data_IF_964235167488
#
_entry.id   IF_964235167488
#
_cell.length_a   1.000
_cell.length_b   1.000
_cell.length_c   1.000
_cell.angle_alpha   90.00
_cell.angle_beta   90.00
_cell.angle_gamma   90.00
#
_symmetry.space_group_name_H-M   'P 1'
#
loop_
_entity.id
_entity.type
_entity.pdbx_description
1 polymer ?
#
# COMPACT_ATOMS: atom_id res chain seq x y z
N UNK A 1 9.54 -22.64 24.61
CA UNK A 1 9.94 -21.45 24.71
C UNK A 1 9.46 -20.23 25.34
N UNK A 2 9.66 -19.94 26.74
CA UNK A 2 8.81 -19.36 27.50
C UNK A 2 9.01 -17.87 27.24
N UNK A 3 7.72 -17.30 26.74
CA UNK A 3 7.53 -15.98 26.39
C UNK A 3 7.63 -14.87 27.71
N UNK A 4 8.25 -14.20 27.31
CA UNK A 4 8.64 -12.77 28.23
C UNK A 4 7.27 -11.58 27.67
N UNK A 5 6.78 -10.75 29.25
CA UNK A 5 6.25 -9.82 28.98
C UNK A 5 6.72 -8.94 29.19
N UNK A 6 6.90 -7.58 28.38
CA UNK A 6 7.34 -6.04 28.46
C UNK A 6 5.76 -5.47 28.56
N UNK A 7 5.80 -4.38 29.40
CA UNK A 7 5.03 -3.39 29.38
C UNK A 7 5.26 -2.26 28.29
N UNK A 8 4.68 -1.90 27.61
CA UNK A 8 5.11 -0.07 26.81
C UNK A 8 4.28 0.72 27.46
N UNK A 9 4.71 1.89 27.68
CA UNK A 9 3.53 3.16 28.05
C UNK A 9 3.60 4.17 26.69
N UNK A 10 2.73 4.23 25.78
CA UNK A 10 2.96 5.17 24.62
C UNK A 10 2.25 6.54 25.11
N UNK A 11 2.86 7.78 24.74
CA UNK A 11 2.65 8.80 24.50
C UNK A 11 1.30 8.85 23.85
N UNK A 12 0.23 10.04 24.12
CA UNK A 12 -0.54 10.24 22.68
C UNK A 12 0.56 10.57 21.40
N UNK A 13 -0.57 10.41 20.14
CA UNK A 13 0.08 9.94 19.13
C UNK A 13 1.86 9.54 18.90
N UNK A 14 2.04 8.24 20.27
CA UNK A 14 3.09 7.55 19.83
C UNK A 14 2.84 6.36 19.13
N UNK A 15 4.02 5.77 18.34
CA UNK A 15 3.51 4.75 17.87
C UNK A 15 4.86 3.41 18.39
N UNK A 16 4.30 2.28 19.21
CA UNK A 16 5.38 1.12 19.38
C UNK A 16 5.59 0.76 18.07
N UNK A 17 6.84 -0.23 17.79
CA UNK A 17 7.29 -0.35 16.75
C UNK A 17 7.83 -1.70 17.23
N UNK A 18 7.60 -2.62 16.73
CA UNK A 18 7.48 -4.35 17.14
C UNK A 18 7.45 -5.14 15.84
N UNK A 19 9.01 -5.63 15.87
CA UNK A 19 9.09 -7.02 14.56
C UNK A 19 9.16 -8.41 15.38
N UNK A 20 7.97 -8.73 14.79
CA UNK A 20 7.79 -10.44 15.22
C UNK A 20 8.60 -11.27 15.37
N UNK A 21 8.48 -12.26 15.80
CA UNK A 21 9.42 -13.53 15.39
C UNK A 21 9.34 -14.16 13.94
N UNK A 22 10.82 -14.35 13.88
CA UNK A 22 10.73 -14.79 12.93
C UNK A 22 10.29 -16.19 12.38
N UNK A 23 10.17 -17.52 13.76
CA UNK A 23 9.67 -18.55 13.42
C UNK A 23 8.26 -18.86 13.79
N UNK A 24 7.61 -19.61 13.14
CA UNK A 24 5.89 -19.84 12.98
C UNK A 24 5.42 -19.96 14.44
N UNK A 25 6.54 -21.33 15.23
CA UNK A 25 6.60 -21.74 16.32
C UNK A 25 6.68 -20.96 17.65
N UNK A 26 7.32 -19.19 17.55
CA UNK A 26 7.60 -18.42 18.34
C UNK A 26 6.62 -17.23 17.88
N UNK A 27 5.50 -16.89 19.18
CA UNK A 27 4.45 -15.78 19.29
C UNK A 27 4.79 -14.39 19.56
N UNK A 28 4.55 -13.90 18.37
CA UNK A 28 4.66 -12.36 19.22
C UNK A 28 3.09 -12.01 19.40
N UNK A 29 2.93 -11.10 20.54
CA UNK A 29 1.58 -11.13 20.94
C UNK A 29 1.30 -9.89 21.80
N UNK A 30 0.41 -8.50 20.67
CA UNK A 30 0.26 -7.71 21.74
C UNK A 30 -1.03 -7.34 22.70
N UNK A 31 -1.06 -6.98 23.32
CA UNK A 31 -2.19 -6.62 24.47
C UNK A 31 -2.43 -5.27 24.99
N UNK A 32 -3.70 -4.52 23.98
CA UNK A 32 -3.94 -3.73 24.70
C UNK A 32 -4.85 -3.34 26.00
N UNK A 33 -3.96 -2.84 27.05
CA UNK A 33 -4.69 -2.87 28.33
C UNK A 33 -5.68 -1.93 28.48
N UNK A 34 -6.49 -2.43 29.13
CA UNK A 34 -8.03 -2.21 29.95
C UNK A 34 -7.37 -0.44 30.61
N UNK A 35 -8.23 0.59 30.97
CA UNK A 35 -8.26 1.82 31.65
C UNK A 35 -7.70 0.94 32.99
N UNK A 36 -6.98 1.67 33.49
CA UNK A 36 -6.69 1.58 35.11
C UNK A 36 -7.66 2.29 35.83
N UNK A 37 -8.06 3.87 35.98
CA UNK A 37 -8.49 4.86 36.31
C UNK A 37 -10.13 5.51 35.82
N UNK A 38 -10.85 5.43 36.64
CA UNK A 38 -12.12 5.97 35.80
C UNK A 38 -11.69 7.84 35.79
N UNK A 39 -12.14 8.16 34.35
CA UNK A 39 -12.12 9.56 34.54
C UNK A 39 -11.62 10.07 33.28
N UNK A 40 -10.32 9.33 32.71
CA UNK A 40 -9.72 9.78 31.81
C UNK A 40 -10.29 9.22 30.19
N UNK A 41 -9.72 9.96 29.21
CA UNK A 41 -10.04 9.29 27.71
C UNK A 41 -9.93 7.82 27.53
N UNK A 42 -10.69 6.91 27.07
CA UNK A 42 -10.31 5.61 26.86
C UNK A 42 -9.36 5.67 25.38
N UNK A 43 -8.34 4.67 26.22
CA UNK A 43 -7.08 3.89 25.53
C UNK A 43 -7.61 3.41 24.41
N UNK A 44 -7.30 4.19 23.06
CA UNK A 44 -6.88 3.47 21.35
C UNK A 44 -6.04 3.22 20.89
N UNK A 45 -5.88 1.96 20.51
CA UNK A 45 -4.50 2.00 19.76
C UNK A 45 -4.65 0.87 18.58
N UNK A 46 -4.14 0.74 17.49
CA UNK A 46 -4.54 0.31 15.93
C UNK A 46 -3.29 0.01 15.68
N UNK A 47 -3.40 -1.11 14.56
CA UNK A 47 -2.14 -1.81 14.05
C UNK A 47 -2.56 -1.25 11.92
N UNK A 48 -2.24 -0.73 11.56
CA UNK A 48 -2.15 0.06 10.52
C UNK A 48 -3.59 0.17 9.99
N UNK A 49 -4.47 0.67 10.98
CA UNK A 49 -5.44 1.18 10.63
C UNK A 49 -6.90 0.10 11.42
N UNK A 50 -6.49 -0.91 11.44
CA UNK A 50 -7.47 -1.76 12.30
C UNK A 50 -7.35 -1.88 14.09
N UNK A 51 -8.70 -1.36 14.64
CA UNK A 51 -8.69 -1.31 16.04
C UNK A 51 -8.02 -2.28 16.82
N UNK A 52 -7.63 -2.08 17.85
CA UNK A 52 -7.38 -2.85 19.39
C UNK A 52 -8.39 -2.85 20.39
N UNK A 53 -8.79 -4.04 20.42
CA UNK A 53 -9.95 -3.89 21.47
C UNK A 53 -8.79 -4.26 22.90
N UNK A 54 -9.14 -3.27 23.83
CA UNK A 54 -8.77 -3.34 25.46
C UNK A 54 -8.58 -4.91 25.52
N UNK A 55 -7.79 -5.94 26.30
CA UNK A 55 -7.65 -7.31 27.31
C UNK A 55 -7.76 -8.26 25.89
N UNK A 56 -8.01 -7.52 24.91
CA UNK A 56 -8.07 -8.66 23.88
C UNK A 56 -6.48 -9.16 23.06
N UNK A 57 -5.42 -10.32 23.21
CA UNK A 57 -4.62 -10.23 22.76
C UNK A 57 -4.56 -10.64 21.37
N UNK A 58 -3.72 -9.89 20.77
CA UNK A 58 -3.84 -10.17 19.09
C UNK A 58 -2.48 -10.62 19.00
N UNK A 59 -2.46 -11.80 18.03
CA UNK A 59 -1.04 -12.28 17.40
C UNK A 59 -0.34 -11.96 16.29
N UNK A 60 0.64 -11.05 16.56
CA UNK A 60 1.46 -10.72 15.09
C UNK A 60 2.05 -11.83 14.33
N UNK A 61 1.62 -11.23 13.19
CA UNK A 61 2.05 -12.40 12.09
C UNK A 61 3.45 -12.18 12.13
N UNK A 62 4.47 -13.72 11.80
CA UNK A 62 5.67 -13.95 12.29
C UNK A 62 6.53 -13.40 11.16
N UNK A 63 7.81 -13.19 11.52
CA UNK A 63 8.37 -12.52 10.15
C UNK A 63 8.32 -10.23 9.75
N UNK A 64 7.61 -10.07 10.14
CA UNK A 64 7.13 -8.78 9.95
C UNK A 64 7.42 -7.92 10.81
N UNK A 65 7.56 -6.59 10.53
CA UNK A 65 7.60 -5.38 11.24
C UNK A 65 5.66 -4.59 11.69
N UNK A 66 5.77 -4.39 12.81
CA UNK A 66 4.31 -3.25 12.77
C UNK A 66 4.18 -2.28 13.31
N UNK A 67 3.93 -1.58 13.10
CA UNK A 67 3.48 -0.35 13.80
C UNK A 67 1.78 -0.57 14.75
N UNK A 68 2.47 -0.52 16.12
CA UNK A 68 0.93 -0.23 16.85
C UNK A 68 0.65 1.23 17.50
N UNK A 69 -0.02 2.13 16.45
CA UNK A 69 -0.33 3.56 16.74
C UNK A 69 -1.36 3.63 17.72
N UNK A 70 -0.93 4.80 18.88
CA UNK A 70 -2.10 5.26 19.62
C UNK A 70 -2.02 6.88 19.49
N UNK A 71 -3.85 7.05 19.35
CA UNK A 71 -4.06 8.65 19.62
C UNK A 71 -3.58 9.41 20.60
N UNK A 72 -4.71 8.67 21.46
CA UNK A 72 -4.64 9.09 22.91
C UNK A 72 -4.09 8.84 23.52
N UNK A 73 -3.05 7.82 23.43
CA UNK A 73 -1.92 7.41 24.39
C UNK A 73 -2.54 5.71 25.19
N UNK A 74 -1.79 5.06 25.44
CA UNK A 74 -1.91 3.53 25.88
C UNK A 74 -0.77 2.80 26.66
N UNK A 75 -1.24 1.84 27.28
CA UNK A 75 -0.35 1.32 27.77
C UNK A 75 -0.66 -0.34 27.37
N UNK A 76 0.33 -0.93 26.17
CA UNK A 76 0.30 -2.19 25.44
C UNK A 76 1.46 -2.83 26.60
N UNK A 77 0.86 -4.34 26.51
CA UNK A 77 1.97 -5.29 26.59
C UNK A 77 2.05 -6.33 25.43
N UNK A 78 3.49 -6.66 25.52
CA UNK A 78 4.14 -7.42 24.33
C UNK A 78 4.49 -8.95 25.10
N UNK A 79 3.86 -10.18 24.52
CA UNK A 79 4.38 -11.31 25.24
C UNK A 79 5.35 -12.04 24.10
N UNK A 80 6.63 -12.30 24.18
CA UNK A 80 7.29 -12.59 23.01
C UNK A 80 8.57 -13.13 23.50
N UNK A 81 9.57 -13.66 22.79
CA UNK A 81 10.89 -13.80 22.74
C UNK A 81 11.82 -13.03 23.36
N UNK A 82 12.49 -13.04 23.90
CA UNK A 82 13.68 -12.03 24.94
C UNK A 82 14.08 -10.87 23.62
N UNK A 83 14.53 -11.94 22.32
CA UNK A 83 15.28 -10.79 21.08
C UNK A 83 14.06 -10.34 20.66
N UNK A 84 12.83 -10.76 20.07
CA UNK A 84 11.79 -9.60 19.81
C UNK A 84 11.84 -8.25 20.67
N UNK A 85 11.55 -8.50 22.32
CA UNK A 85 11.18 -7.38 23.02
C UNK A 85 12.82 -6.63 22.69
N UNK A 86 13.99 -6.90 22.61
CA UNK A 86 14.82 -5.85 22.98
C UNK A 86 14.98 -5.23 21.52
N UNK A 87 14.63 -5.48 20.14
CA UNK A 87 14.46 -4.95 19.04
C UNK A 87 12.99 -3.83 19.18
N UNK A 88 11.96 -4.28 20.54
CA UNK A 88 11.13 -2.92 20.60
C UNK A 88 10.75 -2.01 21.03
N UNK A 89 10.47 -0.71 20.52
CA UNK A 89 10.93 0.54 21.14
C UNK A 89 9.05 1.44 20.90
N UNK A 90 9.31 1.98 21.62
CA UNK A 90 8.37 3.34 21.55
C UNK A 90 8.45 4.20 20.77
N UNK A 91 7.74 5.08 20.16
CA UNK A 91 8.55 6.09 19.39
C UNK A 91 7.50 7.29 20.36
N UNK A 92 8.57 8.44 20.62
CA UNK A 92 8.38 9.59 21.30
C UNK A 92 7.25 10.60 20.00
N UNK A 93 6.73 11.33 20.61
CA UNK A 93 5.54 12.87 20.38
C UNK A 93 6.32 13.01 18.87
N UNK A 94 5.36 13.20 18.03
CA UNK A 94 5.77 13.72 16.74
C UNK A 94 6.78 12.71 15.58
N UNK A 95 7.49 11.78 16.11
CA UNK A 95 8.37 10.72 15.61
C UNK A 95 7.33 9.64 14.52
N UNK A 96 6.16 9.85 14.22
CA UNK A 96 5.41 8.89 13.15
C UNK A 96 4.77 9.26 12.11
N UNK A 97 4.61 8.68 11.03
CA UNK A 97 4.26 9.30 10.09
C UNK A 97 2.21 9.05 10.55
N UNK A 98 2.21 9.49 11.30
CA UNK A 98 0.47 9.49 11.63
C UNK A 98 -0.03 10.96 11.18
N UNK A 99 0.13 11.99 10.88
CA UNK A 99 0.32 13.21 10.80
C UNK A 99 -0.24 13.12 9.19
N UNK A 100 0.71 12.39 8.53
CA UNK A 100 0.76 12.83 7.00
C UNK A 100 -0.03 11.41 6.64
N UNK A 101 -0.71 10.71 7.39
CA UNK A 101 -2.06 9.14 6.87
C UNK A 101 -3.14 10.25 7.74
N UNK A 102 -2.78 10.97 8.42
CA UNK A 102 -4.42 11.98 9.02
C UNK A 102 -4.91 12.88 7.83
N UNK A 103 -3.97 13.42 7.57
CA UNK A 103 -3.66 14.73 6.27
C UNK A 103 -4.47 13.91 4.99
N UNK A 104 -3.97 13.27 4.80
CA UNK A 104 -4.76 12.20 3.06
C UNK A 104 -5.70 11.80 3.68
N UNK A 105 -6.21 11.22 4.39
CA UNK A 105 -7.49 10.55 5.25
C UNK A 105 -8.06 11.95 4.87
N UNK A 106 -7.83 12.86 5.78
CA UNK A 106 -8.69 13.89 5.82
C UNK A 106 -9.16 14.53 4.52
N UNK A 107 -8.39 14.91 3.85
CA UNK A 107 -8.16 14.83 1.91
C UNK A 107 -9.08 14.23 1.09
N UNK A 108 -8.82 12.99 1.54
CA UNK A 108 -9.72 11.59 0.92
C UNK A 108 -11.12 11.80 1.29
N UNK A 109 -11.40 12.15 2.52
CA UNK A 109 -12.62 12.38 2.66
C UNK A 109 -13.92 13.35 2.06
N UNK A 110 -12.83 14.25 1.89
CA UNK A 110 -13.71 15.41 1.34
C UNK A 110 -13.99 15.06 0.36
N UNK A 111 -12.91 14.47 -0.65
CA UNK A 111 -13.61 13.77 -2.19
C UNK A 111 -14.58 12.61 -2.01
N UNK A 112 -14.74 12.16 -0.40
CA UNK A 112 -15.68 11.28 -0.90
C UNK A 112 -16.99 11.81 -0.41
N UNK A 113 -16.88 12.96 0.33
CA UNK A 113 -17.99 13.72 0.17
C UNK A 113 -18.23 14.06 -0.66
N UNK A 114 -17.79 15.01 -1.44
CA UNK A 114 -17.55 15.57 -3.06
C UNK A 114 -19.18 14.53 -4.07
N UNK A 115 -18.15 13.49 -3.81
CA UNK A 115 -18.88 12.33 -4.59
C UNK A 115 -20.07 11.67 -4.58
N UNK A 116 -20.01 11.73 -3.19
CA UNK A 116 -21.85 11.43 -2.53
C UNK A 116 -22.63 12.42 -2.98
N UNK A 117 -22.28 13.53 -3.12
CA UNK A 117 -23.07 14.65 -3.27
C UNK A 117 -23.18 15.24 -4.66
N UNK A 118 -22.50 14.28 -5.43
CA UNK A 118 -22.30 14.27 -6.94
C UNK A 118 -23.24 13.43 -7.52
N UNK A 119 -24.13 12.82 -7.09
CA UNK A 119 -24.77 11.76 -7.46
C UNK A 119 -24.52 10.07 -7.78
N UNK A 120 -25.25 9.56 -8.99
CA UNK A 120 -24.54 8.50 -9.39
C UNK A 120 -23.78 8.66 -10.73
N UNK A 121 -23.09 9.79 -11.29
CA UNK A 121 -22.09 10.20 -12.21
C UNK A 121 -20.72 10.19 -10.80
N UNK A 122 -21.11 10.73 -9.92
CA UNK A 122 -19.18 11.08 -9.49
C UNK A 122 -18.72 9.52 -8.72
N UNK A 123 -17.60 9.65 -9.11
CA UNK A 123 -16.36 8.70 -8.42
C UNK A 123 -16.28 9.01 -7.39
N UNK A 124 -16.01 7.93 -6.17
CA UNK A 124 -14.78 8.42 -4.76
C UNK A 124 -13.54 8.50 -5.62
N UNK A 125 -12.45 9.13 -4.40
CA UNK A 125 -11.30 9.15 -5.43
C UNK A 125 -10.26 7.96 -5.17
N UNK A 126 -9.69 8.07 -6.56
CA UNK A 126 -9.16 6.95 -6.94
C UNK A 126 -7.43 6.90 -6.67
N UNK A 127 -6.67 6.59 -6.21
CA UNK A 127 -5.39 6.90 -5.25
C UNK A 127 -4.37 5.88 -5.53
N UNK A 128 -3.36 6.34 -6.13
CA UNK A 128 -1.85 5.34 -6.39
C UNK A 128 -0.98 5.80 -5.04
N UNK A 129 -0.49 4.54 -4.99
CA UNK A 129 1.07 4.25 -4.08
C UNK A 129 2.04 3.99 -5.06
N UNK A 130 3.34 5.02 -4.73
CA UNK A 130 4.28 4.06 -5.27
C UNK A 130 5.56 4.61 -5.25
N UNK A 131 6.92 3.78 -5.28
CA UNK A 131 8.12 4.24 -4.22
C UNK A 131 9.21 4.23 -5.51
N UNK A 132 10.63 4.18 -5.31
CA UNK A 132 11.65 3.54 -5.90
C UNK A 132 12.72 2.89 -5.38
N UNK A 133 12.23 2.67 -4.11
CA UNK A 133 12.64 1.57 -2.94
C UNK A 133 11.52 0.83 -2.60
N UNK A 134 12.11 -1.08 -2.65
CA UNK A 134 11.48 -1.70 -1.57
C UNK A 134 11.29 -1.22 -0.26
N UNK A 135 9.99 -1.83 0.14
CA UNK A 135 9.53 -1.39 1.79
C UNK A 135 9.62 -0.16 2.04
N UNK A 136 9.89 0.70 1.44
CA UNK A 136 9.55 2.27 1.66
C UNK A 136 8.12 2.99 2.33
N UNK A 137 7.35 1.93 2.88
CA UNK A 137 6.02 2.12 3.26
C UNK A 137 4.49 1.79 2.44
N UNK A 138 4.90 1.92 0.93
CA UNK A 138 3.52 2.03 0.44
C UNK A 138 2.34 2.05 0.91
N UNK A 139 2.82 -0.27 0.69
CA UNK A 139 1.64 -1.12 1.77
C UNK A 139 1.07 -0.64 3.08
N UNK A 140 2.17 0.55 3.21
CA UNK A 140 1.53 0.57 4.98
C UNK A 140 0.16 1.83 5.15
N UNK A 141 0.83 2.49 3.94
CA UNK A 141 -0.33 3.92 3.59
C UNK A 141 -1.70 2.83 3.23
N UNK A 142 -1.18 2.51 1.66
CA UNK A 142 -1.91 1.43 1.57
C UNK A 142 -3.28 0.62 2.59
N UNK A 143 -3.16 -0.11 2.99
CA UNK A 143 -3.27 -0.82 4.65
C UNK A 143 -4.16 0.34 5.22
N UNK A 144 -3.06 1.29 5.85
CA UNK A 144 -4.23 2.11 6.70
C UNK A 144 -5.25 2.98 6.51
N UNK A 145 -4.56 3.58 5.14
CA UNK A 145 -6.28 4.85 4.46
C UNK A 145 -7.30 3.61 3.94
N UNK A 146 -7.22 2.51 3.93
CA UNK A 146 -7.97 1.52 3.72
C UNK A 146 -8.97 1.25 4.27
N UNK A 147 -8.25 0.75 5.61
CA UNK A 147 -8.93 0.65 6.86
C UNK A 147 -9.85 1.77 7.64
N UNK A 148 -9.27 2.87 7.23
CA UNK A 148 -9.59 4.12 8.00
C UNK A 148 -11.11 4.45 7.01
N UNK A 149 -10.58 4.31 5.70
CA UNK A 149 -12.39 4.45 5.05
C UNK A 149 -13.35 3.28 5.04
N UNK A 150 -12.84 2.27 5.45
CA UNK A 150 -13.71 1.09 6.27
C UNK A 150 -14.45 1.15 7.37
N UNK A 151 -13.69 2.06 8.33
CA UNK A 151 -13.91 2.56 9.75
C UNK A 151 -14.64 3.62 9.85
N UNK A 152 -14.88 4.49 8.61
CA UNK A 152 -16.11 5.52 8.19
C UNK A 152 -17.50 5.02 7.13
N UNK A 153 -17.26 4.06 6.93
CA UNK A 153 -18.63 3.22 6.24
C UNK A 153 -18.98 3.07 4.39
N UNK A 154 -17.57 3.43 4.07
CA UNK A 154 -16.89 3.12 2.75
C UNK A 154 -16.78 1.69 2.91
N UNK A 155 -17.07 0.90 1.68
CA UNK A 155 -16.17 -0.15 1.10
C UNK A 155 -15.53 -0.10 -0.01
N UNK A 156 -14.09 0.88 0.20
CA UNK A 156 -13.40 0.93 -1.28
C UNK A 156 -12.83 -0.40 -1.81
N UNK A 157 -12.67 -0.33 -3.25
CA UNK A 157 -11.48 -1.28 -3.69
C UNK A 157 -10.04 -1.19 -3.46
N UNK A 158 -9.33 -2.55 -3.56
CA UNK A 158 -8.06 -2.28 -3.11
C UNK A 158 -7.55 -3.40 -4.20
N UNK A 159 -6.67 -2.61 -5.31
CA UNK A 159 -5.37 -3.03 -5.91
C UNK A 159 -4.64 -3.17 -5.95
N UNK A 160 -3.87 -4.64 -5.34
CA UNK A 160 -2.55 -4.58 -5.02
C UNK A 160 -1.75 -5.39 -6.65
N UNK A 161 -1.06 -4.36 -7.32
CA UNK A 161 -0.30 -4.20 -8.59
C UNK A 161 1.11 -4.45 -8.32
N UNK A 162 1.22 -4.93 -7.01
CA UNK A 162 2.96 -4.85 -6.67
C UNK A 162 3.45 -6.58 -6.97
N UNK A 163 3.70 -6.81 -8.34
CA UNK A 163 3.41 -8.41 -9.05
C UNK A 163 4.67 -9.19 -8.48
N UNK A 164 5.71 -8.46 -8.22
CA UNK A 164 7.23 -8.94 -7.86
C UNK A 164 6.97 -9.85 -6.74
N UNK A 165 6.50 -8.08 -6.18
CA UNK A 165 6.78 -8.73 -4.36
C UNK A 165 5.44 -7.94 -2.95
N UNK A 166 4.31 -8.48 -3.71
CA UNK A 166 3.17 -8.11 -3.10
C UNK A 166 3.10 -8.09 -1.93
N UNK A 167 2.08 -7.55 -1.11
CA UNK A 167 2.02 -7.14 0.04
C UNK A 167 0.48 -7.38 0.73
N UNK A 168 -0.39 -7.97 0.17
CA UNK A 168 -2.13 -8.25 -0.25
C UNK A 168 -2.18 -8.84 -0.66
N UNK A 169 -1.62 -9.80 -2.05
CA UNK A 169 -1.97 -10.30 -2.70
C UNK A 169 -0.52 -11.55 -2.65
N UNK A 170 -0.64 -12.48 -3.93
CA UNK A 170 0.22 -13.63 -4.00
C UNK A 170 1.33 -13.42 -5.30
N UNK A 171 2.22 -13.60 -5.18
CA UNK A 171 3.46 -13.33 -5.93
C UNK A 171 2.94 -13.45 -7.61
N UNK A 172 3.31 -12.94 -8.51
CA UNK A 172 2.92 -12.91 -9.57
C UNK A 172 1.47 -13.14 -10.29
N UNK A 173 1.17 -12.17 -9.26
CA UNK A 173 -0.94 -11.92 -9.33
C UNK A 173 -0.83 -10.73 -9.31
N UNK A 174 -1.56 -9.68 -9.90
CA UNK A 174 -2.27 -8.79 -9.79
C UNK A 174 -3.92 -8.92 -8.89
N UNK A 175 -4.19 -8.61 -7.96
CA UNK A 175 -5.32 -8.66 -7.07
C UNK A 175 -6.25 -7.63 -6.43
N UNK A 176 -7.88 -7.81 -7.40
CA UNK A 176 -8.56 -6.69 -7.08
C UNK A 176 -9.62 -7.20 -5.82
N UNK A 177 -9.29 -6.15 -4.11
CA UNK A 177 -10.11 -6.29 -3.34
C UNK A 177 -11.33 -5.60 -3.37
N UNK A 178 -12.56 -6.36 -2.96
CA UNK A 178 -13.70 -5.56 -2.58
C UNK A 178 -13.82 -5.28 -0.69
N UNK A 179 -12.94 -3.85 -0.29
CA UNK A 179 -12.88 -4.17 1.33
C UNK A 179 -14.68 -3.54 1.64
N UNK A 180 -14.61 -4.29 2.64
CA UNK A 180 -16.11 -4.30 3.18
C UNK A 180 -15.75 -4.73 5.28
N UNK A 181 -14.64 -4.98 5.90
CA UNK A 181 -14.16 -5.49 6.98
C UNK A 181 -12.63 -4.46 6.93
N UNK A 182 -12.48 -4.17 8.23
CA UNK A 182 -10.75 -3.96 8.60
C UNK A 182 -9.79 -5.05 7.90
N UNK A 183 -9.01 -4.80 7.12
CA UNK A 183 -7.87 -5.77 7.04
C UNK A 183 -7.19 -6.82 8.29
N UNK A 184 -7.55 -7.52 8.53
CA UNK A 184 -7.65 -8.36 9.84
C UNK A 184 -5.61 -8.73 10.21
N UNK A 185 -6.09 -8.84 11.63
CA UNK A 185 -4.41 -8.12 12.19
C UNK A 185 -3.23 -9.68 11.75
N UNK A 186 -4.19 -11.28 12.14
CA UNK A 186 -3.27 -11.93 12.31
C UNK A 186 -3.94 -13.18 10.71
N UNK A 187 -4.49 -12.75 10.60
CA UNK A 187 -5.20 -13.74 9.02
C UNK A 187 -5.02 -12.48 7.78
N UNK A 188 -5.12 -11.40 8.11
CA UNK A 188 -4.69 -9.91 6.55
C UNK A 188 -5.55 -10.01 5.73
N UNK A 189 -5.03 -10.97 4.63
CA UNK A 189 -6.34 -10.89 3.47
C UNK A 189 -7.46 -12.31 2.98
N UNK A 190 -6.87 -13.48 3.72
CA UNK A 190 -7.44 -14.42 3.84
C UNK A 190 -8.69 -14.63 3.49
N UNK A 191 -9.82 -13.72 4.62
CA UNK A 191 -11.24 -13.40 3.91
C UNK A 191 -11.32 -12.55 3.53
N UNK A 192 -10.66 -11.62 2.84
CA UNK A 192 -11.39 -10.58 2.21
C UNK A 192 -11.47 -11.35 0.61
N UNK A 193 -12.63 -10.95 0.23
CA UNK A 193 -13.24 -11.10 -1.20
C UNK A 193 -12.21 -10.68 -2.25
N UNK A 194 -12.10 -11.17 -3.09
CA UNK A 194 -10.78 -10.74 -4.25
C UNK A 194 -11.26 -11.52 -5.65
N UNK A 195 -10.45 -10.59 -6.74
CA UNK A 195 -10.35 -11.51 -7.88
C UNK A 195 -9.12 -11.15 -8.58
N UNK A 196 -8.18 -12.02 -9.04
CA UNK A 196 -7.03 -12.55 -9.11
C UNK A 196 -6.43 -12.60 -10.67
N UNK A 197 -5.96 -11.94 -11.50
CA UNK A 197 -5.00 -12.06 -12.64
C UNK A 197 -4.05 -12.20 -12.44
N UNK A 198 -3.16 -13.53 -13.24
CA UNK A 198 -2.07 -14.03 -12.95
C UNK A 198 -1.63 -13.24 -14.02
N UNK A 199 -0.29 -12.87 -13.58
CA UNK A 199 0.88 -12.06 -14.93
C UNK A 199 1.91 -13.13 -14.75
N UNK A 200 1.98 -13.72 -13.64
CA UNK A 200 3.50 -14.85 -13.85
C UNK A 200 4.68 -13.62 -13.87
N UNK A 201 5.00 -12.93 -15.19
CA UNK A 201 6.47 -12.39 -15.14
C UNK A 201 6.14 -10.65 -14.50
N UNK A 202 7.10 -9.94 -14.60
CA UNK A 202 7.47 -8.96 -14.18
C UNK A 202 6.55 -7.76 -14.90
N UNK A 203 6.02 -6.78 -14.29
CA UNK A 203 4.68 -5.86 -14.96
C UNK A 203 5.23 -5.35 -15.83
N UNK A 204 7.27 -4.53 -15.75
CA UNK A 204 7.63 -3.84 -16.55
C UNK A 204 8.49 -5.19 -17.69
N UNK A 205 8.22 -6.43 -17.80
CA UNK A 205 8.42 -7.14 -18.59
C UNK A 205 8.00 -7.59 -19.57
N UNK A 206 6.56 -7.20 -19.17
CA UNK A 206 5.44 -7.65 -20.43
C UNK A 206 4.41 -6.88 -19.76
N UNK A 207 4.48 -5.53 -20.08
CA UNK A 207 3.95 -4.26 -20.11
C UNK A 207 1.84 -4.42 -21.37
N UNK A 208 2.48 -5.03 -21.79
CA UNK A 208 1.01 -5.25 -23.04
C UNK A 208 -0.11 -6.00 -22.15
N UNK A 209 0.76 -7.38 -21.39
CA UNK A 209 -0.04 -8.17 -21.27
C UNK A 209 -0.52 -7.87 -19.78
N UNK A 210 0.20 -7.06 -19.12
CA UNK A 210 -0.33 -6.19 -17.32
C UNK A 210 -1.07 -5.31 -17.76
N UNK A 211 -0.56 -4.57 -19.00
CA UNK A 211 -1.63 -3.41 -19.23
C UNK A 211 -3.47 -3.86 -19.56
N UNK A 212 -3.50 -5.24 -20.20
CA UNK A 212 -4.46 -6.34 -20.67
C UNK A 212 -5.37 -6.85 -19.37
N UNK A 213 -4.49 -7.25 -18.32
CA UNK A 213 -5.19 -7.94 -16.98
C UNK A 213 -5.26 -6.90 -16.51
N UNK A 214 -5.17 -5.48 -16.87
CA UNK A 214 -5.69 -4.34 -15.93
C UNK A 214 -6.97 -3.88 -16.07
N UNK A 215 -6.95 -3.45 -17.30
CA UNK A 215 -7.87 -3.25 -18.16
C UNK A 215 -9.36 -4.16 -17.71
N UNK A 216 -9.03 -5.92 -17.87
CA UNK A 216 -9.97 -6.56 -17.36
C UNK A 216 -10.52 -6.40 -15.88
N UNK A 217 -9.61 -6.23 -14.98
CA UNK A 217 -9.43 -5.63 -13.76
C UNK A 217 -10.71 -4.54 -13.33
N UNK A 218 -10.01 -3.35 -14.21
CA UNK A 218 -11.40 -2.14 -14.33
C UNK A 218 -12.49 -2.29 -14.41
N UNK A 219 -12.27 -3.16 -15.77
CA UNK A 219 -14.30 -3.14 -15.99
C UNK A 219 -14.90 -4.21 -14.92
N UNK A 220 -14.34 -4.95 -13.86
CA UNK A 220 -14.87 -5.67 -12.62
C UNK A 220 -15.42 -4.20 -11.63
N UNK A 221 -14.30 -3.39 -11.70
CA UNK A 221 -14.48 -2.73 -10.38
C UNK A 221 -15.26 -1.49 -10.67
N UNK A 222 -15.39 -1.29 -12.31
CA UNK A 222 -16.22 -0.38 -12.50
C UNK A 222 -18.26 -1.05 -12.21
N UNK A 223 -18.00 -2.35 -13.11
CA UNK A 223 -19.30 -3.26 -12.64
C UNK A 223 -19.52 -2.93 -10.70
N UNK A 224 -18.48 -2.80 -9.74
CA UNK A 224 -18.50 -3.10 -8.69
C UNK A 224 -19.17 -2.13 -8.00
N UNK A 225 -18.35 -0.71 -8.43
CA UNK A 225 -18.97 0.40 -7.87
C UNK A 225 -20.04 0.75 -8.36
N UNK A 226 -20.56 0.34 -9.51
CA UNK A 226 -22.23 0.82 -10.23
C UNK A 226 -23.21 0.47 -9.39
N UNK A 227 -22.50 -0.80 -8.60
CA UNK A 227 -23.83 -1.63 -8.14
C UNK A 227 -23.84 -1.24 -6.39
N UNK A 228 -22.70 -0.26 -5.69
CA UNK A 228 -22.76 -0.51 -4.55
C UNK A 228 -22.16 1.47 -4.46
N UNK A 229 -22.83 2.31 -3.91
CA UNK A 229 -22.69 3.66 -3.27
C UNK A 229 -21.53 3.84 -2.29
N UNK A 230 -21.34 2.96 -1.80
CA UNK A 230 -20.11 2.47 -0.40
C UNK A 230 -19.05 2.12 -1.13
N UNK A 231 -19.02 1.55 -2.60
CA UNK A 231 -17.80 1.72 -3.12
C UNK A 231 -16.76 2.47 -4.31
N UNK A 232 -18.49 3.30 -4.93
CA UNK A 232 -18.26 4.02 -5.61
C UNK A 232 -17.34 5.17 -5.04
N UNK A 233 -18.56 5.45 -3.91
CA UNK A 233 -17.55 6.75 -2.91
C UNK A 233 -16.99 5.96 -2.08
N UNK A 234 -16.35 5.19 -1.90
CA UNK A 234 -15.28 4.52 -1.04
C UNK A 234 -14.26 5.04 -1.88
N UNK A 235 -14.45 5.14 -3.45
CA UNK A 235 -13.34 5.26 -4.28
C UNK A 235 -12.13 3.40 -4.52
N UNK A 236 -10.73 4.17 -4.75
CA UNK A 236 -9.82 3.27 -4.73
C UNK A 236 -8.61 3.57 -4.22
N UNK A 237 -8.15 2.48 -3.61
CA UNK A 237 -6.70 2.39 -3.21
C UNK A 237 -6.06 1.26 -4.32
N UNK A 238 -4.61 1.88 -4.85
CA UNK A 238 -3.68 1.33 -5.64
C UNK A 238 -2.17 1.09 -5.02
N UNK A 239 -1.72 0.08 -4.65
CA UNK A 239 -0.51 -0.11 -4.02
C UNK A 239 0.33 -0.66 -5.86
N UNK A 240 1.28 -0.07 -6.24
CA UNK A 240 1.68 -0.42 -7.11
C UNK A 240 3.22 -0.92 -7.02
N UNK A 241 3.46 -0.67 -6.29
CA UNK A 241 5.09 -1.29 -5.69
C UNK A 241 6.03 -0.49 -5.68
N UNK A 242 7.02 -1.28 -6.47
CA UNK A 242 8.64 -0.94 -6.68
C UNK A 242 8.57 0.12 -8.34
N UNK A 243 9.05 1.19 -8.33
CA UNK A 243 9.90 1.39 -9.62
C UNK A 243 11.60 1.31 -9.33
N UNK A 244 11.99 0.33 -10.10
CA UNK A 244 13.82 0.05 -9.75
C UNK A 244 14.32 1.76 -10.34
N UNK A 245 14.70 2.23 -9.86
CA UNK A 245 15.68 3.16 -10.46
C UNK A 245 16.72 3.08 -11.51
N UNK A 246 17.54 1.96 -11.60
CA UNK A 246 18.22 0.92 -12.32
C UNK A 246 17.84 1.35 -14.08
N UNK A 247 16.57 0.60 -13.66
CA UNK A 247 15.38 0.25 -14.85
C UNK A 247 15.06 1.75 -15.60
N UNK A 248 14.26 2.73 -14.75
CA UNK A 248 14.46 4.07 -15.53
C UNK A 248 15.73 4.44 -16.39
N UNK A 249 16.43 4.66 -15.43
CA UNK A 249 17.71 5.04 -16.09
C UNK A 249 18.34 4.25 -16.97
N UNK A 250 18.48 3.18 -16.79
CA UNK A 250 18.56 2.27 -18.36
C UNK A 250 18.01 2.24 -19.67
N UNK A 251 16.41 2.31 -19.44
CA UNK A 251 15.46 2.73 -20.48
C UNK A 251 15.50 4.72 -20.71
N UNK A 252 15.65 5.40 -20.17
CA UNK A 252 16.20 6.64 -20.61
C UNK A 252 17.10 6.71 -21.51
N UNK A 253 18.79 5.76 -21.07
CA UNK A 253 19.73 5.75 -22.08
C UNK A 253 20.03 5.40 -22.82
N UNK A 254 18.63 3.81 -22.81
CA UNK A 254 18.57 3.73 -24.38
C UNK A 254 17.75 4.80 -25.11
N UNK A 255 16.65 5.35 -24.43
CA UNK A 255 16.10 6.18 -25.57
C UNK A 255 17.00 6.94 -26.10
N UNK A 256 18.44 7.51 -25.52
CA UNK A 256 18.99 8.50 -26.19
C UNK A 256 19.97 7.73 -26.84
N UNK A 257 19.61 6.79 -27.26
CA UNK A 257 21.07 5.87 -28.47
C UNK A 257 20.61 6.50 -29.52
N UNK A 258 21.46 6.78 -30.68
CA UNK A 258 21.36 7.11 -32.03
C UNK A 258 20.90 6.35 -32.38
N UNK A 259 21.99 5.00 -32.79
CA UNK A 259 21.95 3.94 -33.09
C UNK A 259 21.18 2.34 -32.76
N UNK A 260 19.94 2.24 -32.82
CA UNK A 260 18.98 1.30 -31.66
C UNK A 260 19.30 0.01 -32.55
N UNK A 261 20.55 -0.91 -31.97
CA UNK A 261 20.71 -2.28 -32.73
C UNK A 261 20.08 -3.36 -32.25
N UNK A 262 19.48 -3.20 -31.36
CA UNK A 262 18.37 -4.16 -30.80
C UNK A 262 17.14 -3.96 -31.52
N UNK A 263 16.24 -5.10 -31.94
CA UNK A 263 14.88 -5.45 -32.12
C UNK A 263 13.83 -5.16 -31.23
N UNK A 264 14.28 -5.65 -29.71
CA UNK A 264 13.93 -5.23 -28.04
C UNK A 264 13.43 -3.80 -27.90
N UNK A 265 12.19 -3.51 -28.16
CA UNK A 265 12.51 -2.20 -27.53
C UNK A 265 12.32 -2.00 -26.51
N UNK A 266 13.33 -1.33 -25.53
CA UNK A 266 12.84 -1.61 -23.97
C UNK A 266 12.13 -0.40 -23.44
N UNK A 267 11.30 -1.06 -23.06
CA UNK A 267 9.91 -0.35 -22.35
C UNK A 267 10.40 0.34 -20.74
N UNK A 268 10.14 1.93 -21.24
CA UNK A 268 10.28 2.69 -20.06
C UNK A 268 9.44 2.62 -18.89
N UNK A 269 9.64 1.87 -17.44
CA UNK A 269 8.65 1.46 -16.43
C UNK A 269 7.86 2.60 -16.02
N UNK A 270 7.84 4.19 -16.47
CA UNK A 270 7.23 5.32 -16.46
C UNK A 270 6.15 5.15 -17.24
N UNK A 271 6.46 4.45 -18.20
CA UNK A 271 5.41 4.51 -19.45
C UNK A 271 4.30 3.54 -18.98
N UNK A 272 4.63 2.55 -18.32
CA UNK A 272 3.56 1.49 -17.41
C UNK A 272 3.16 2.18 -16.57
N UNK A 273 3.23 2.79 -15.32
CA UNK A 273 3.38 3.84 -15.06
C UNK A 273 1.89 4.39 -15.40
N UNK A 274 2.55 5.73 -16.31
CA UNK A 274 1.51 6.27 -17.13
C UNK A 274 0.18 5.32 -17.85
N UNK A 275 0.38 4.65 -18.09
CA UNK A 275 -1.10 3.61 -18.90
C UNK A 275 -1.17 2.89 -17.74
N UNK A 276 -0.77 2.63 -16.33
CA UNK A 276 -1.96 2.57 -15.36
C UNK A 276 -2.84 3.42 -14.83
N UNK A 277 -2.19 4.57 -14.78
CA UNK A 277 -2.77 6.19 -14.55
C UNK A 277 -3.92 6.26 -15.33
N UNK A 278 -3.86 6.08 -16.36
CA UNK A 278 -4.95 6.04 -17.73
C UNK A 278 -6.09 5.06 -17.62
N UNK A 279 -5.61 3.59 -17.32
CA UNK A 279 -6.74 2.82 -17.67
C UNK A 279 -7.03 2.88 -16.42
N UNK A 280 -6.92 2.66 -14.91
CA UNK A 280 -7.12 2.99 -13.42
C UNK A 280 -8.37 4.11 -13.63
N UNK A 281 -7.98 4.97 -14.26
CA UNK A 281 -8.44 6.88 -13.67
C UNK A 281 -7.80 6.99 -12.54
N UNK A 282 -6.37 6.90 -12.43
CA UNK A 282 -6.16 7.63 -10.89
C UNK A 282 -6.21 8.85 -10.78
N UNK A 283 -6.51 9.48 -10.06
CA UNK A 283 -6.30 11.06 -9.74
C UNK A 283 -5.49 11.56 -9.18
N UNK A 284 -4.63 10.79 -7.76
CA UNK A 284 -3.79 11.48 -6.75
C UNK A 284 -2.63 9.80 -6.87
N UNK A 285 -1.31 10.93 -7.22
CA UNK A 285 -0.31 9.36 -6.76
C UNK A 285 0.59 10.35 -6.09
N UNK A 286 0.96 8.98 -5.07
CA UNK A 286 1.35 9.31 -3.57
C UNK A 286 3.22 8.83 -3.74
N UNK A 287 3.72 9.49 -4.26
CA UNK A 287 5.04 9.17 -4.06
C UNK A 287 5.96 8.90 -2.83
N UNK A 288 6.06 7.68 -2.75
CA UNK A 288 6.94 7.18 -1.27
C UNK A 288 8.21 7.32 -0.96
N UNK A 289 8.58 8.79 -0.12
CA UNK A 289 10.58 8.44 0.34
C UNK A 289 11.00 8.81 -1.51
N UNK A 290 10.56 9.16 -1.75
CA UNK A 290 11.19 9.67 -3.11
C UNK A 290 11.29 11.16 -4.09
N UNK A 291 11.84 11.98 -3.91
CA UNK A 291 11.67 13.35 -4.68
C UNK A 291 12.12 12.98 -5.76
N UNK A 292 13.40 12.30 -6.47
CA UNK A 292 13.60 11.82 -7.51
C UNK A 292 12.46 10.99 -8.18
N UNK A 293 12.12 9.97 -8.18
CA UNK A 293 10.89 9.08 -8.31
C UNK A 293 9.75 10.26 -9.04
N UNK A 294 9.08 11.20 -8.08
CA UNK A 294 8.00 12.49 -7.91
C UNK A 294 8.56 13.12 -9.28
N UNK A 295 9.80 13.55 -9.28
CA UNK A 295 9.72 14.69 -10.74
C UNK A 295 10.62 13.65 -11.52
N UNK A 296 10.62 12.41 -11.94
CA UNK A 296 10.75 11.76 -12.97
C UNK A 296 9.62 11.36 -13.32
N UNK A 297 8.27 11.17 -12.48
CA UNK A 297 7.01 10.56 -13.10
C UNK A 297 6.83 12.10 -13.77
N UNK A 298 6.88 13.33 -12.98
CA UNK A 298 6.33 14.43 -13.67
C UNK A 298 6.68 15.08 -15.31
N UNK A 299 8.26 14.36 -15.32
CA UNK A 299 9.12 14.70 -16.30
C UNK A 299 8.49 13.88 -17.45
N UNK A 300 8.30 12.81 -17.21
CA UNK A 300 7.33 11.53 -18.01
C UNK A 300 5.89 11.73 -18.43
N UNK A 301 5.03 12.07 -17.60
CA UNK A 301 3.85 12.51 -18.03
C UNK A 301 4.04 13.57 -19.09
N UNK A 302 4.56 14.78 -18.56
CA UNK A 302 4.09 16.00 -19.14
C UNK A 302 5.10 16.32 -20.52
N UNK A 303 6.18 15.13 -21.42
CA UNK A 303 6.63 14.90 -22.28
C UNK A 303 5.89 13.82 -22.96
N UNK A 304 4.53 13.18 -22.33
CA UNK A 304 3.48 12.24 -23.30
C UNK A 304 2.23 13.51 -23.43
N UNK A 305 2.49 14.41 -22.98
CA UNK A 305 1.31 15.70 -23.36
C UNK A 305 1.62 16.53 -24.40
N UNK A 306 2.74 16.69 -24.81
CA UNK A 306 3.52 17.52 -25.80
C UNK A 306 3.85 18.97 -25.39
N UNK A 307 4.01 18.65 -24.11
CA UNK A 307 4.28 20.38 -23.06
C UNK A 307 6.17 20.20 -23.37
N UNK A 308 6.31 21.78 -23.63
CA UNK A 308 7.46 21.93 -23.66
C UNK A 308 8.15 21.79 -22.68
N UNK A 309 9.93 22.04 -22.80
CA UNK A 309 10.65 21.24 -21.48
C UNK A 309 10.21 22.02 -20.06
N UNK A 310 10.14 21.13 -19.25
CA UNK A 310 10.07 21.65 -17.74
C UNK A 310 11.07 22.52 -17.42
N UNK A 311 10.61 23.73 -17.08
CA UNK A 311 11.82 24.27 -16.53
C UNK A 311 12.62 23.45 -15.28
N UNK A 312 13.93 23.20 -14.92
CA UNK A 312 14.10 21.91 -13.61
C UNK A 312 13.55 22.59 -12.83
N UNK A 313 13.20 23.68 -12.10
CA UNK A 313 12.78 24.15 -10.68
C UNK A 313 11.22 24.38 -10.63
N UNK A 314 10.30 24.17 -11.41
CA UNK A 314 9.03 24.41 -11.18
C UNK A 314 8.36 22.84 -10.92
N UNK A 315 8.12 22.41 -10.02
CA UNK A 315 7.56 20.75 -10.32
C UNK A 315 6.03 21.37 -10.24
N UNK A 316 4.84 20.93 -10.91
CA UNK A 316 3.26 21.17 -10.68
C UNK A 316 2.75 20.12 -9.62
N UNK A 317 1.62 20.69 -8.84
CA UNK A 317 1.27 20.12 -8.14
C UNK A 317 0.18 18.76 -8.72
N UNK A 318 -0.21 19.06 -9.91
CA UNK A 318 -0.73 18.53 -11.07
C UNK A 318 -0.39 18.47 -11.84
N UNK A 319 -0.42 17.24 -13.00
CA UNK A 319 0.32 16.97 -13.83
C UNK A 319 -0.95 16.47 -15.19
N UNK A 320 -1.28 16.63 -16.65
CA UNK A 320 -2.26 16.11 -17.18
C UNK A 320 -1.63 15.26 -17.74
N UNK A 321 -2.43 13.92 -17.83
CA UNK A 321 -1.83 12.80 -18.70
C UNK A 321 -2.94 13.10 -20.02
N UNK A 322 -1.72 13.11 -21.28
CA UNK A 322 -2.44 13.50 -22.77
C UNK A 322 -3.09 14.26 -22.46
N UNK A 323 -4.59 13.95 -23.75
CA UNK A 323 -5.72 14.59 -23.51
C UNK A 323 -6.81 13.88 -22.53
N UNK A 324 -5.98 13.20 -21.09
CA UNK A 324 -7.15 12.38 -20.21
C UNK A 324 -6.76 13.16 -19.07
N UNK A 325 -7.68 13.04 -17.94
CA UNK A 325 -7.30 13.28 -16.34
C UNK A 325 -6.12 13.86 -15.94
N UNK A 326 -6.62 14.99 -15.34
CA UNK A 326 -5.33 16.03 -14.40
C UNK A 326 -5.41 14.79 -13.26
N UNK A 327 -4.35 14.58 -13.09
CA UNK A 327 -3.81 13.91 -11.92
C UNK A 327 -2.73 14.45 -10.87
N UNK A 328 -2.91 14.62 -9.45
CA UNK A 328 -2.53 15.57 -8.25
C UNK A 328 -1.56 14.16 -7.59
N UNK A 329 0.10 14.98 -8.17
CA UNK A 329 1.28 14.57 -7.22
C UNK A 329 1.78 14.51 -6.47
N UNK A 330 2.14 14.25 -5.39
CA UNK A 330 2.26 14.42 -3.88
C UNK A 330 3.67 13.12 -3.05
N UNK A 331 4.10 14.06 -2.52
CA UNK A 331 5.41 13.83 -2.01
C UNK A 331 5.25 13.05 -0.55
N UNK A 332 5.39 11.79 -0.06
CA UNK A 332 5.27 11.70 1.80
C UNK A 332 6.47 10.75 1.72
N UNK A 333 6.75 10.45 3.38
CA UNK A 333 7.74 10.25 3.93
C UNK A 333 7.79 8.84 3.75
N UNK A 334 8.99 8.10 3.62
CA UNK A 334 8.76 6.78 3.74
C UNK A 334 8.55 5.98 5.28
N UNK A 335 7.89 5.38 5.14
CA UNK A 335 7.96 4.55 6.52
C UNK A 335 8.69 3.25 6.34
N UNK A 336 10.13 3.68 6.57
CA UNK A 336 11.14 2.24 6.74
C UNK A 336 10.51 1.31 7.27
N UNK A 337 10.24 -0.23 7.11
CA UNK A 337 9.60 -0.94 8.02
C UNK A 337 11.10 -1.47 7.84
N UNK A 338 11.46 -1.65 9.07
CA UNK A 338 12.85 -2.58 9.12
C UNK A 338 13.30 -3.60 8.37
N UNK A 339 14.29 -3.69 7.35
CA UNK A 339 13.94 -5.16 6.46
C UNK A 339 13.92 -6.14 7.17
N UNK A 340 13.20 -7.13 6.82
CA UNK A 340 12.98 -8.81 6.96
C UNK A 340 13.93 -9.18 6.07
N UNK A 341 15.31 -9.64 6.34
CA UNK A 341 16.20 -10.17 5.24
C UNK A 341 15.02 -11.86 5.60
N UNK A 342 15.03 -12.25 4.00
CA UNK A 342 13.76 -13.32 3.23
C UNK A 342 12.22 -12.75 3.89
N UNK A 343 11.81 -13.31 2.24
CA UNK A 343 10.70 -13.27 2.08
C UNK A 343 9.90 -14.22 2.60
N UNK A 344 9.58 -14.05 4.12
CA UNK A 344 8.96 -15.43 4.58
C UNK A 344 7.08 -15.19 4.28
N UNK A 345 6.96 -14.21 3.80
CA UNK A 345 5.84 -13.77 3.18
C UNK A 345 5.66 -14.56 1.60
N UNK A 346 6.52 -14.92 0.77
CA UNK A 346 6.32 -15.51 -0.10
C UNK A 346 6.72 -17.23 0.15
N UNK A 347 7.74 -17.27 0.81
CA UNK A 347 7.71 -18.46 1.36
C UNK A 347 6.52 -19.45 2.07
N UNK A 348 5.54 -18.55 2.85
CA UNK A 348 4.33 -19.22 3.48
C UNK A 348 3.80 -19.44 2.36
N UNK A 349 3.12 -18.90 1.58
CA UNK A 349 2.86 -18.74 0.34
C UNK A 349 2.88 -19.69 -0.58
N UNK A 350 3.79 -20.46 -0.68
CA UNK A 350 4.60 -21.20 -1.65
C UNK A 350 4.15 -22.62 -1.35
N UNK A 351 3.36 -22.94 -0.44
CA UNK A 351 2.09 -24.01 -0.43
C UNK A 351 1.16 -24.09 -1.15
N UNK A 352 0.58 -23.02 -1.60
CA UNK A 352 -0.25 -22.78 -2.69
C UNK A 352 0.26 -23.12 -4.14
N UNK A 353 1.24 -23.59 -4.44
CA UNK A 353 1.79 -24.07 -5.82
C UNK A 353 1.65 -25.55 -5.66
N UNK A 354 0.73 -26.35 -4.45
CA UNK A 354 0.08 -27.22 -5.11
C UNK A 354 -1.33 -27.07 -5.21
N UNK A 355 -1.66 -26.13 -5.50
CA UNK A 355 -3.25 -25.94 -5.92
C UNK A 355 -3.69 -25.37 -7.51
N UNK A 356 -2.50 -24.70 -7.84
CA UNK A 356 -1.75 -24.33 -9.27
C UNK A 356 -1.49 -25.48 -10.15
N UNK A 357 -2.00 -26.26 -10.35
CA UNK A 357 -1.38 -27.40 -11.12
C UNK A 357 0.17 -27.17 -11.75
N UNK A 358 0.60 -28.06 -11.64
CA UNK A 358 1.97 -28.54 -11.94
C UNK A 358 1.71 -29.00 -13.32
N UNK A 359 1.96 -28.94 -14.88
CA UNK A 359 1.71 -29.20 -16.17
C UNK A 359 2.39 -30.60 -15.45
N UNK A 360 1.29 -31.74 -16.69
CA UNK A 360 2.28 -33.35 -16.60
C UNK A 360 2.57 -32.88 -17.82
N UNK A 361 4.40 -33.39 -17.48
CA UNK A 361 5.11 -33.43 -18.84
C UNK A 361 5.38 -34.88 -19.00
N UNK A 362 5.37 -35.49 -19.83
CA UNK A 362 5.05 -37.32 -20.17
C UNK A 362 6.32 -37.80 -19.82
#
# INVERSE_FOLDING_TARGET
MTLMERRYVLPAMGELRVTAATRAHERTVVTLQPQAEEGTEQPRADVFGTELLPGVAVQLPAGRSFGVFSPTGCSLVVAAPHSVLQACYGTGFNATNARSVADINTHLEVLRVRARRGGEDAVGPRVLFVADRRAAGTSTYVRTLTNYAVRLGYHPLLLDAAVEAPRFGYPGVVSLYAMQHTIDIEEEMCFAPAMHGFQGIGKHEDPLFFVHLLSQLMRLATERMARSDRCRVGGMFVDYGMISRSLVEEAEAWECLEERLEEHRKTNPLDVLADTIAEADIDHVFVVGSAWLRFKIAQRVHKRTGGSRMKPFVMPSAVVCGKGPSVQLFLVDATECGMSNDDLFVRRQCWLQYFFGTRPLP
#
